data_IF_079762122930
#
_entry.id   IF_079762122930
#
_cell.length_a   1.000
_cell.length_b   1.000
_cell.length_c   1.000
_cell.angle_alpha   90.00
_cell.angle_beta   90.00
_cell.angle_gamma   90.00
#
_symmetry.space_group_name_H-M   'P 1'
#
loop_
_entity.id
_entity.type
_entity.pdbx_description
1 polymer ?
#
# COMPACT_ATOMS: atom_id res chain seq x y z
N UNK A 1 -12.69 -53.58 -6.09
CA UNK A 1 -11.26 -53.06 -7.22
C UNK A 1 -11.47 -53.33 -8.38
N UNK A 2 -11.11 -52.02 -8.68
CA UNK A 2 -11.21 -51.55 -10.37
C UNK A 2 -9.95 -50.38 -10.54
N UNK A 3 -9.49 -51.34 -11.40
CA UNK A 3 -7.97 -51.02 -12.14
C UNK A 3 -7.99 -49.35 -12.75
N UNK A 4 -6.44 -48.87 -12.08
CA UNK A 4 -5.89 -47.70 -12.70
C UNK A 4 -5.19 -47.67 -13.97
N UNK A 5 -5.69 -46.82 -14.83
CA UNK A 5 -4.29 -46.66 -15.81
C UNK A 5 -4.99 -46.54 -16.79
N UNK A 6 -4.57 -44.95 -17.51
CA UNK A 6 -4.91 -44.44 -18.97
C UNK A 6 -4.34 -43.06 -19.09
N UNK A 7 -3.07 -43.31 -19.49
CA UNK A 7 -1.98 -43.23 -20.39
C UNK A 7 -2.54 -41.76 -21.02
N UNK A 8 -1.53 -40.93 -20.87
CA UNK A 8 -0.32 -39.77 -21.91
C UNK A 8 -1.42 -40.28 -23.40
N UNK A 9 -1.39 -38.97 -24.12
CA UNK A 9 -1.34 -38.40 -25.16
C UNK A 9 -0.78 -37.25 -25.47
N UNK A 10 0.58 -37.27 -26.23
CA UNK A 10 0.36 -37.07 -27.63
C UNK A 10 0.36 -35.94 -28.12
N UNK A 11 1.50 -35.03 -28.16
CA UNK A 11 1.95 -34.03 -29.49
C UNK A 11 0.86 -32.68 -29.66
N UNK A 12 1.80 -31.42 -30.31
CA UNK A 12 2.04 -31.63 -31.03
C UNK A 12 2.90 -30.15 -30.97
N UNK A 13 3.98 -30.13 -32.46
CA UNK A 13 4.79 -29.12 -32.18
C UNK A 13 4.15 -27.94 -33.31
N UNK A 14 4.38 -26.68 -33.06
CA UNK A 14 3.61 -25.47 -33.81
C UNK A 14 4.96 -24.93 -33.26
N UNK A 15 6.10 -24.16 -34.27
CA UNK A 15 7.49 -23.34 -34.36
C UNK A 15 6.15 -21.81 -34.88
N UNK A 16 6.34 -21.01 -33.58
CA UNK A 16 5.69 -19.34 -34.37
C UNK A 16 7.17 -18.57 -34.82
N UNK A 17 7.64 -18.40 -35.92
CA UNK A 17 8.22 -17.37 -36.66
C UNK A 17 7.29 -16.19 -36.91
N UNK A 18 7.61 -15.10 -37.07
CA UNK A 18 7.15 -14.05 -37.77
C UNK A 18 7.38 -12.48 -36.90
N UNK A 19 8.43 -11.81 -37.46
CA UNK A 19 8.26 -10.65 -37.29
C UNK A 19 7.42 -9.72 -37.99
N UNK A 20 6.95 -8.93 -37.48
CA UNK A 20 6.69 -8.06 -38.54
C UNK A 20 6.89 -6.62 -37.71
N UNK A 21 7.17 -5.33 -38.38
CA UNK A 21 7.37 -3.94 -38.04
C UNK A 21 6.18 -3.44 -39.18
N UNK A 22 5.58 -2.08 -38.44
CA UNK A 22 4.56 -1.30 -39.14
C UNK A 22 3.95 -0.45 -38.30
N UNK A 23 3.91 1.10 -39.09
CA UNK A 23 4.85 1.92 -40.09
C UNK A 23 3.88 3.41 -39.87
N UNK A 24 3.52 3.98 -40.55
CA UNK A 24 3.04 5.53 -40.55
C UNK A 24 3.88 6.85 -39.85
N UNK A 25 4.57 7.72 -40.11
CA UNK A 25 5.13 7.99 -41.59
C UNK A 25 4.22 9.79 -41.71
N UNK A 26 4.67 10.67 -41.67
CA UNK A 26 4.53 11.82 -42.56
C UNK A 26 5.13 13.22 -41.98
N UNK A 27 6.70 13.98 -42.31
CA UNK A 27 6.71 14.51 -43.16
C UNK A 27 6.29 16.46 -43.01
N UNK A 28 7.08 17.40 -42.98
CA UNK A 28 7.80 17.85 -44.46
C UNK A 28 8.65 19.08 -43.61
N UNK A 29 10.41 19.11 -44.02
CA UNK A 29 10.68 19.75 -44.54
C UNK A 29 10.85 21.64 -44.53
N UNK A 30 12.19 21.72 -43.87
CA UNK A 30 13.16 22.74 -44.95
C UNK A 30 12.53 23.69 -44.89
N UNK A 31 13.77 25.10 -44.76
CA UNK A 31 14.79 25.61 -45.33
C UNK A 31 14.38 26.89 -44.26
N UNK A 32 15.68 28.20 -44.46
CA UNK A 32 17.21 27.61 -44.83
C UNK A 32 18.27 29.14 -44.49
N UNK A 33 19.40 28.89 -44.39
CA UNK A 33 20.38 29.57 -43.97
C UNK A 33 20.00 31.37 -44.17
N UNK A 34 21.81 32.11 -43.39
CA UNK A 34 22.74 32.68 -44.29
C UNK A 34 22.84 33.68 -43.01
N UNK A 35 24.13 34.39 -42.90
CA UNK A 35 25.23 34.33 -43.37
C UNK A 35 26.24 35.43 -42.45
N UNK A 36 27.41 35.03 -42.35
CA UNK A 36 28.27 36.10 -41.76
C UNK A 36 29.45 36.72 -42.65
N UNK A 37 28.82 38.18 -42.33
CA UNK A 37 30.01 39.15 -42.97
C UNK A 37 31.38 40.02 -42.37
N UNK A 38 32.50 39.80 -42.15
CA UNK A 38 33.84 40.42 -42.18
C UNK A 38 33.85 41.91 -41.99
N UNK A 39 34.74 42.05 -40.69
CA UNK A 39 35.91 43.02 -40.76
C UNK A 39 35.01 44.77 -40.79
N UNK A 40 35.86 45.86 -40.48
CA UNK A 40 37.66 45.87 -39.66
C UNK A 40 37.58 47.76 -39.33
N UNK A 41 38.27 48.06 -38.55
CA UNK A 41 38.96 49.08 -38.96
C UNK A 41 38.44 50.84 -38.24
N UNK A 42 39.59 51.50 -37.30
CA UNK A 42 39.09 53.05 -36.33
C UNK A 42 39.42 53.61 -37.53
N UNK A 43 38.74 55.01 -37.47
CA UNK A 43 39.50 56.31 -36.44
C UNK A 43 38.26 57.15 -36.74
N UNK A 44 38.68 58.25 -36.15
CA UNK A 44 37.78 59.26 -35.50
C UNK A 44 37.55 60.74 -36.48
N UNK A 45 36.14 61.18 -35.80
CA UNK A 45 35.35 62.44 -36.32
C UNK A 45 34.95 62.93 -35.67
N UNK A 46 34.64 63.84 -35.04
CA UNK A 46 34.33 64.99 -33.89
C UNK A 46 32.80 65.80 -35.05
N UNK A 47 32.10 66.11 -34.21
CA UNK A 47 30.61 66.96 -34.41
C UNK A 47 29.51 66.54 -35.22
N UNK A 48 28.00 66.70 -34.83
CA UNK A 48 27.44 67.71 -33.80
C UNK A 48 26.09 67.37 -33.08
N UNK A 49 25.54 68.11 -32.64
CA UNK A 49 24.26 68.06 -31.87
C UNK A 49 23.11 68.20 -32.75
N UNK A 50 22.40 67.39 -32.81
CA UNK A 50 20.82 67.70 -32.86
C UNK A 50 20.06 67.45 -31.97
N UNK A 51 19.64 68.77 -31.83
CA UNK A 51 18.43 68.36 -30.77
C UNK A 51 17.16 68.25 -31.58
N UNK A 52 16.72 66.61 -31.61
CA UNK A 52 15.38 66.47 -31.93
C UNK A 52 14.24 66.33 -30.96
N UNK A 53 13.16 66.33 -31.31
CA UNK A 53 12.22 66.39 -30.39
C UNK A 53 11.98 65.40 -29.66
N UNK A 54 11.21 65.60 -28.41
CA UNK A 54 10.70 64.70 -27.37
C UNK A 54 9.61 64.07 -27.98
N UNK A 55 9.32 62.92 -28.54
CA UNK A 55 8.60 61.89 -28.87
C UNK A 55 7.82 61.04 -27.98
N UNK A 56 7.76 61.55 -26.44
CA UNK A 56 6.87 61.06 -25.44
C UNK A 56 5.41 60.84 -26.09
N UNK A 57 5.16 60.21 -26.91
CA UNK A 57 4.00 59.71 -27.63
C UNK A 57 4.13 57.72 -27.42
N UNK A 58 3.89 57.74 -26.26
CA UNK A 58 3.89 56.35 -25.71
C UNK A 58 2.80 56.43 -24.53
N UNK A 59 1.69 55.35 -24.88
CA UNK A 59 1.13 55.03 -23.57
C UNK A 59 1.72 54.96 -21.96
N UNK A 60 1.34 55.97 -21.57
CA UNK A 60 1.90 55.38 -19.91
C UNK A 60 1.71 54.39 -19.23
N UNK A 61 1.00 53.68 -19.58
CA UNK A 61 0.98 52.40 -19.35
C UNK A 61 1.99 51.05 -19.76
N UNK A 62 2.30 51.14 -20.79
CA UNK A 62 3.33 50.61 -21.66
C UNK A 62 4.90 50.61 -20.85
N UNK A 63 4.93 51.90 -20.14
CA UNK A 63 6.13 51.63 -19.04
C UNK A 63 6.45 51.17 -18.39
N UNK A 64 5.32 50.31 -17.67
CA UNK A 64 5.11 50.04 -16.70
C UNK A 64 5.92 48.20 -16.38
N UNK A 65 6.82 48.04 -15.43
CA UNK A 65 7.43 46.64 -15.56
C UNK A 65 6.51 45.89 -15.36
N UNK A 66 6.26 44.57 -16.12
CA UNK A 66 5.58 43.62 -15.94
C UNK A 66 6.04 42.65 -14.58
N UNK A 67 5.50 42.61 -13.69
CA UNK A 67 5.52 41.47 -12.67
C UNK A 67 5.09 40.26 -12.98
N UNK A 68 6.27 39.46 -13.42
CA UNK A 68 6.10 38.04 -13.30
C UNK A 68 6.30 36.95 -12.28
N UNK A 69 4.96 36.95 -12.28
CA UNK A 69 4.43 35.46 -10.76
C UNK A 69 5.57 34.77 -11.06
N UNK A 70 5.94 34.40 -9.80
CA UNK A 70 7.21 33.12 -9.85
C UNK A 70 6.23 32.01 -10.08
N UNK A 71 6.39 31.17 -10.93
CA UNK A 71 5.84 30.27 -11.40
C UNK A 71 6.13 29.01 -10.14
N UNK A 72 5.28 28.56 -9.35
CA UNK A 72 5.02 28.25 -7.97
C UNK A 72 5.58 26.32 -8.71
N UNK A 73 6.49 25.53 -8.11
CA UNK A 73 7.08 24.78 -8.67
C UNK A 73 5.15 23.94 -7.90
N UNK A 74 4.84 22.99 -9.12
CA UNK A 74 3.85 22.15 -8.94
C UNK A 74 4.21 21.14 -7.78
N UNK A 75 3.53 21.00 -6.98
CA UNK A 75 3.27 20.09 -5.41
C UNK A 75 3.56 18.97 -6.28
N UNK A 76 4.53 18.46 -5.90
CA UNK A 76 4.80 16.19 -6.88
C UNK A 76 3.77 15.96 -5.55
N UNK A 77 2.70 15.91 -5.15
CA UNK A 77 2.26 14.59 -4.65
C UNK A 77 2.68 13.44 -4.71
N UNK A 78 3.93 12.90 -3.91
CA UNK A 78 4.19 11.30 -4.14
C UNK A 78 3.50 10.45 -3.39
N UNK A 79 2.47 9.99 -4.66
CA UNK A 79 1.77 8.40 -3.61
C UNK A 79 2.55 7.49 -3.54
N UNK A 80 2.72 7.06 -2.54
CA UNK A 80 3.58 6.49 -2.05
C UNK A 80 3.13 4.93 -1.29
N UNK A 81 2.72 3.61 -2.16
CA UNK A 81 1.85 2.45 -1.93
C UNK A 81 1.75 2.27 -0.73
N UNK A 82 0.86 2.30 0.29
CA UNK A 82 0.77 1.68 1.44
C UNK A 82 1.65 0.21 1.87
N UNK A 83 2.28 0.54 2.74
CA UNK A 83 3.20 -0.35 3.28
C UNK A 83 2.34 -1.64 4.22
N UNK A 84 2.62 -2.95 4.40
CA UNK A 84 2.01 -3.64 4.66
C UNK A 84 1.54 -3.14 6.05
N UNK A 85 2.28 -2.73 7.00
CA UNK A 85 2.08 -2.25 8.45
C UNK A 85 1.24 -1.07 8.21
N UNK A 86 0.92 0.18 7.10
CA UNK A 86 -0.22 0.67 7.01
C UNK A 86 -1.44 -0.13 6.85
N UNK A 87 -1.17 -0.82 6.01
CA UNK A 87 -2.28 -2.37 5.94
C UNK A 87 -2.74 -2.71 7.32
N UNK A 88 -2.23 -3.08 7.56
CA UNK A 88 -2.63 -3.89 9.17
C UNK A 88 -3.14 -2.61 10.25
N UNK A 89 -2.59 -1.52 10.28
CA UNK A 89 -2.77 -0.48 11.04
C UNK A 89 -4.29 0.06 10.83
N UNK A 90 -4.57 -0.22 9.33
CA UNK A 90 -5.82 0.50 9.14
C UNK A 90 -7.18 -0.80 8.97
N UNK A 91 -6.61 -2.12 9.04
CA UNK A 91 -7.22 -3.35 9.17
C UNK A 91 -8.06 -3.14 10.70
N UNK A 92 -7.06 -2.92 11.65
CA UNK A 92 -6.77 -3.13 13.15
C UNK A 92 -8.18 -1.74 13.90
N UNK A 93 -7.93 -0.52 12.67
CA UNK A 93 -8.58 0.68 13.40
C UNK A 93 -9.67 0.32 12.33
N UNK A 94 -10.40 -0.41 11.57
CA UNK A 94 -11.74 -0.37 10.81
C UNK A 94 -12.77 -0.70 12.04
N UNK A 95 -13.76 0.50 12.60
CA UNK A 95 -14.94 0.48 12.61
C UNK A 95 -15.96 -1.05 12.48
N UNK A 96 -16.42 -1.50 13.16
CA UNK A 96 -17.65 -2.65 13.87
C UNK A 96 -18.22 -2.58 14.92
N UNK A 97 -19.58 -2.84 14.63
CA UNK A 97 -20.80 -2.67 15.51
C UNK A 97 -20.88 -4.46 15.89
N UNK A 98 -20.25 -4.81 16.35
CA UNK A 98 -20.88 -6.75 16.42
C UNK A 98 -22.21 -6.53 17.18
N UNK A 99 -22.88 -7.23 16.76
CA UNK A 99 -24.49 -7.59 16.96
C UNK A 99 -24.18 -8.89 18.06
N UNK A 100 -23.72 -10.16 17.73
CA UNK A 100 -24.00 -11.64 17.41
C UNK A 100 -22.15 -11.52 18.00
N UNK A 101 -22.18 -12.73 18.79
CA UNK A 101 -20.50 -13.25 19.10
C UNK A 101 -20.72 -14.91 17.97
N UNK A 102 -19.76 -14.96 17.86
CA UNK A 102 -19.41 -16.92 17.19
C UNK A 102 -18.25 -17.25 18.27
N UNK A 103 -18.24 -18.02 19.10
CA UNK A 103 -17.10 -18.01 19.85
C UNK A 103 -16.70 -19.97 19.87
N UNK A 104 -15.46 -20.12 19.24
CA UNK A 104 -15.30 -21.31 19.03
C UNK A 104 -14.29 -21.85 19.53
N UNK A 105 -14.38 -23.16 19.57
CA UNK A 105 -12.88 -23.96 20.27
C UNK A 105 -12.77 -23.80 21.91
N UNK A 106 -13.50 -23.13 23.10
CA UNK A 106 -13.43 -23.59 23.90
C UNK A 106 -14.17 -24.52 24.80
N UNK A 107 -13.16 -25.60 25.24
CA UNK A 107 -13.36 -26.70 25.85
C UNK A 107 -13.14 -26.79 27.44
N UNK A 108 -11.67 -26.32 27.52
CA UNK A 108 -10.64 -26.59 28.73
C UNK A 108 -11.60 -25.62 29.96
N UNK A 109 -11.72 -24.26 29.53
CA UNK A 109 -12.10 -22.79 30.14
C UNK A 109 -14.05 -22.95 30.30
N UNK A 110 -14.68 -22.00 31.21
CA UNK A 110 -15.76 -22.39 31.40
C UNK A 110 -16.16 -20.83 30.38
N UNK A 111 -17.36 -21.69 28.94
CA UNK A 111 -17.73 -20.40 27.93
C UNK A 111 -18.32 -19.77 28.68
N UNK A 112 -18.92 -18.99 29.80
CA UNK A 112 -19.70 -18.32 30.24
C UNK A 112 -18.49 -17.47 30.44
N UNK A 113 -17.02 -18.00 30.76
CA UNK A 113 -16.66 -16.54 31.46
C UNK A 113 -15.44 -16.16 30.24
N UNK A 114 -14.86 -16.92 28.94
CA UNK A 114 -14.90 -16.20 28.26
C UNK A 114 -15.80 -15.17 26.96
N UNK A 115 -16.78 -16.22 26.98
CA UNK A 115 -18.10 -15.21 26.27
C UNK A 115 -17.86 -13.60 27.25
N UNK A 116 -18.03 -13.57 28.53
CA UNK A 116 -18.50 -12.61 29.19
C UNK A 116 -17.13 -11.60 28.52
N UNK A 117 -16.33 -11.64 28.57
CA UNK A 117 -15.18 -10.62 28.26
C UNK A 117 -15.63 -9.63 26.34
N UNK A 118 -16.46 -10.54 25.66
CA UNK A 118 -17.23 -9.98 24.54
C UNK A 118 -18.51 -9.59 24.72
N UNK A 119 -19.17 -9.91 25.61
CA UNK A 119 -20.57 -9.18 25.68
C UNK A 119 -20.60 -8.01 25.96
N UNK A 120 -20.16 -7.41 26.70
CA UNK A 120 -19.80 -6.04 26.84
C UNK A 120 -19.57 -5.17 25.27
N UNK A 121 -19.28 -5.40 23.97
CA UNK A 121 -18.90 -4.96 23.14
C UNK A 121 -20.38 -5.24 22.19
N UNK A 122 -20.97 -6.34 22.57
CA UNK A 122 -22.65 -6.31 21.66
C UNK A 122 -23.19 -4.80 21.78
N UNK A 123 -23.54 -4.71 20.37
CA UNK A 123 -24.38 -3.24 20.23
C UNK A 123 -23.62 -1.83 20.22
N UNK A 124 -22.39 -2.45 20.82
CA UNK A 124 -21.30 -0.73 20.68
C UNK A 124 -20.38 -0.79 19.46
N UNK A 125 -20.32 0.51 19.27
CA UNK A 125 -18.96 0.74 17.86
C UNK A 125 -17.45 0.66 18.35
N UNK A 126 -16.80 -0.42 18.01
CA UNK A 126 -15.86 -0.73 18.34
C UNK A 126 -14.92 -0.86 17.47
N UNK A 127 -13.92 -1.21 17.98
CA UNK A 127 -12.45 -0.98 16.42
C UNK A 127 -12.21 -3.10 15.62
N UNK A 128 -11.82 -3.63 15.50
CA UNK A 128 -11.45 -4.63 14.84
C UNK A 128 -10.18 -4.72 16.23
N UNK A 129 -9.28 -3.86 16.55
CA UNK A 129 -7.98 -4.12 17.27
C UNK A 129 -8.88 -3.90 18.75
N UNK A 130 -9.73 -4.02 19.19
CA UNK A 130 -10.30 -3.84 20.54
C UNK A 130 -10.91 -5.29 20.79
N UNK A 131 -11.57 -5.87 19.38
CA UNK A 131 -11.81 -7.60 19.31
C UNK A 131 -10.47 -8.17 19.71
N UNK A 132 -9.41 -7.90 18.65
CA UNK A 132 -8.12 -8.79 18.91
C UNK A 132 -7.65 -8.36 20.29
N UNK A 133 -7.54 -7.19 21.12
CA UNK A 133 -7.52 -7.17 22.30
C UNK A 133 -8.33 -8.51 23.21
N UNK A 134 -9.31 -8.31 22.80
CA UNK A 134 -10.21 -9.25 23.55
C UNK A 134 -10.09 -10.21 23.52
N UNK A 135 -9.31 -11.19 22.12
CA UNK A 135 -8.73 -12.50 22.07
C UNK A 135 -7.49 -12.41 22.95
N UNK A 136 -6.91 -11.48 22.91
CA UNK A 136 -5.95 -11.71 23.69
C UNK A 136 -5.92 -11.96 25.37
N UNK A 137 -7.03 -11.32 25.51
CA UNK A 137 -6.94 -11.60 27.06
C UNK A 137 -7.37 -13.21 27.20
N UNK A 138 -8.47 -13.28 26.82
CA UNK A 138 -8.35 -14.70 26.70
C UNK A 138 -6.96 -15.49 26.36
N UNK A 139 -6.64 -15.12 25.66
CA UNK A 139 -5.10 -16.15 25.27
C UNK A 139 -4.46 -16.52 26.70
N UNK A 140 -4.28 -15.35 27.33
CA UNK A 140 -4.02 -14.87 28.94
C UNK A 140 -4.85 -15.87 29.39
N UNK A 141 -6.13 -15.50 29.51
CA UNK A 141 -6.91 -16.43 30.47
C UNK A 141 -6.39 -17.71 30.52
N UNK A 142 -6.29 -18.17 29.79
CA UNK A 142 -6.11 -19.97 29.13
C UNK A 142 -4.31 -20.26 29.78
N UNK A 143 -3.65 -19.40 29.40
CA UNK A 143 -1.87 -19.48 30.09
C UNK A 143 -2.31 -19.47 31.31
N UNK A 144 -2.70 -18.19 32.28
CA UNK A 144 -3.01 -17.77 33.48
C UNK A 144 -3.46 -19.20 34.50
N UNK A 145 -4.43 -20.12 33.28
CA UNK A 145 -5.03 -21.38 33.64
C UNK A 145 -3.89 -22.38 33.58
N UNK A 146 -2.93 -22.32 32.71
CA UNK A 146 -1.76 -23.66 33.26
C UNK A 146 -2.14 -24.10 31.40
N UNK A 147 -2.96 -23.40 30.67
CA UNK A 147 -3.26 -23.86 29.20
C UNK A 147 -1.84 -23.12 28.13
N UNK A 148 -0.60 -22.80 28.40
CA UNK A 148 0.42 -22.37 28.03
C UNK A 148 0.45 -22.34 26.58
N UNK A 149 -0.10 -23.38 25.37
CA UNK A 149 -0.14 -23.44 24.50
C UNK A 149 -1.24 -23.18 23.77
N UNK A 150 -2.19 -22.83 24.15
CA UNK A 150 -3.33 -22.42 23.69
C UNK A 150 -3.78 -21.12 23.78
N UNK A 151 -4.27 -20.36 22.47
CA UNK A 151 -4.50 -18.61 21.86
C UNK A 151 -5.96 -18.97 21.50
N UNK A 152 -6.38 -17.26 21.63
CA UNK A 152 -7.69 -17.23 20.54
C UNK A 152 -7.16 -16.12 19.65
N UNK A 153 -7.91 -16.33 18.34
CA UNK A 153 -7.85 -15.32 17.76
C UNK A 153 -8.89 -15.00 16.71
N UNK A 154 -8.94 -13.99 15.90
CA UNK A 154 -9.98 -13.27 15.03
C UNK A 154 -9.33 -13.75 14.05
N UNK A 155 -10.56 -14.27 13.39
CA UNK A 155 -10.26 -14.74 11.79
C UNK A 155 -10.68 -13.74 11.09
N UNK A 156 -9.92 -13.54 9.56
CA UNK A 156 -10.12 -12.28 8.79
C UNK A 156 -11.85 -12.61 8.41
N UNK A 157 -12.68 -11.62 8.26
CA UNK A 157 -14.02 -11.64 7.91
C UNK A 157 -14.66 -10.67 7.59
N UNK A 158 -15.71 -10.12 7.18
CA UNK A 158 -16.16 -8.80 6.32
C UNK A 158 -17.04 -8.74 7.74
N UNK A 159 -16.98 -9.24 8.61
CA UNK A 159 -17.72 -8.95 9.78
C UNK A 159 -19.48 -8.52 9.51
N UNK A 160 -20.09 -9.17 8.56
CA UNK A 160 -21.58 -8.69 7.84
C UNK A 160 -22.61 -8.94 8.80
N UNK A 161 -23.58 -8.10 8.85
CA UNK A 161 -24.53 -9.06 9.76
C UNK A 161 -24.47 -8.66 11.78
N UNK A 162 -23.11 -7.71 11.39
CA UNK A 162 -22.73 -7.84 13.00
C UNK A 162 -22.53 -8.79 13.83
N UNK A 163 -22.16 -9.98 12.86
CA UNK A 163 -21.50 -10.89 13.15
C UNK A 163 -19.91 -10.84 13.61
N UNK A 164 -19.53 -11.71 14.80
CA UNK A 164 -18.13 -11.51 14.99
C UNK A 164 -17.61 -13.08 15.25
N UNK A 165 -16.92 -13.48 14.55
CA UNK A 165 -15.83 -14.54 15.35
C UNK A 165 -15.13 -14.58 16.03
N UNK A 166 -14.99 -15.22 16.69
CA UNK A 166 -13.58 -15.56 17.45
C UNK A 166 -13.39 -17.11 17.81
N UNK A 167 -11.89 -17.26 17.50
CA UNK A 167 -11.97 -18.80 17.56
C UNK A 167 -10.62 -19.02 18.83
N UNK A 168 -10.82 -20.14 19.32
CA UNK A 168 -9.87 -20.70 20.20
C UNK A 168 -9.19 -21.59 20.26
N UNK A 169 -8.21 -22.01 20.00
CA UNK A 169 -7.10 -22.96 19.36
C UNK A 169 -6.45 -23.29 21.08
N UNK A 170 -7.35 -24.52 21.32
CA UNK A 170 -6.28 -25.79 22.41
C UNK A 170 -5.54 -26.46 22.42
N UNK A 171 -3.94 -26.04 22.47
CA UNK A 171 -2.94 -27.00 21.94
C UNK A 171 -2.57 -28.25 23.06
N UNK A 172 -2.34 -29.33 22.91
CA UNK A 172 -1.46 -30.45 23.77
C UNK A 172 -0.45 -30.81 23.46
N UNK A 173 0.29 -31.45 24.20
CA UNK A 173 1.78 -32.05 24.05
C UNK A 173 1.01 -34.01 23.26
N UNK A 174 1.69 -33.67 22.29
CA UNK A 174 1.09 -35.27 21.31
C UNK A 174 1.66 -35.82 21.92
N UNK A 175 3.29 -35.97 22.19
CA UNK A 175 4.29 -37.27 22.86
C UNK A 175 5.81 -35.96 23.50
N UNK A 176 6.48 -37.22 24.11
CA UNK A 176 7.69 -36.85 25.20
C UNK A 176 8.60 -37.52 24.97
N UNK A 177 9.81 -37.05 24.40
CA UNK A 177 10.76 -38.51 24.57
C UNK A 177 11.87 -38.31 25.43
N UNK A 178 11.95 -38.92 26.23
CA UNK A 178 13.15 -38.90 27.06
C UNK A 178 14.47 -39.22 26.64
N UNK A 179 15.64 -38.57 26.22
CA UNK A 179 16.83 -39.42 25.87
C UNK A 179 17.93 -39.78 26.88
N UNK A 180 18.69 -40.44 27.38
CA UNK A 180 19.53 -40.51 28.38
C UNK A 180 19.64 -41.80 29.28
N UNK A 181 21.22 -41.35 30.37
CA UNK A 181 21.25 -42.72 31.04
C UNK A 181 20.41 -41.86 32.10
N UNK A 182 19.47 -42.34 32.99
CA UNK A 182 18.97 -41.91 34.48
C UNK A 182 20.21 -42.17 35.43
N UNK A 183 20.54 -41.14 36.36
CA UNK A 183 21.47 -41.79 37.54
C UNK A 183 20.72 -42.31 38.38
N UNK A 184 21.87 -42.69 39.27
CA UNK A 184 21.08 -43.71 40.71
C UNK A 184 20.36 -42.80 40.91
N UNK A 185 18.93 -43.16 40.86
CA UNK A 185 17.72 -43.27 42.04
C UNK A 185 18.26 -43.46 44.26
N UNK A 186 18.35 -42.42 44.50
CA UNK A 186 18.08 -42.66 46.17
C UNK A 186 17.44 -43.32 46.60
#
# INVERSE_FOLDING_TARGET
MAHRQGESRLASRVTRGGADTSSVRNRKVVVRFAAVSLSAISLLSTQQAWSDGSPVRGDPLQSLPKIEAPKAPAATFQIQPPTQEDALKSLLARKITPQRFGIEGVKSLPFESVAGLFAPMAGKDVTVGDLVEKANQVTKMYQDAGYLLSFAFVPAQDFNEGFARVIVVEGYISSTKITGKPGPSE
#
